data_IF_814039538068
#
_entry.id   IF_814039538068
#
_cell.length_a   1.000
_cell.length_b   1.000
_cell.length_c   1.000
_cell.angle_alpha   90.00
_cell.angle_beta   90.00
_cell.angle_gamma   90.00
#
_symmetry.space_group_name_H-M   'P 1'
#
loop_
_entity.id
_entity.type
_entity.pdbx_description
1 polymer ?
#
# COMPACT_ATOMS: atom_id res chain seq x y z
N UNK A 1 0.59 7.84 8.30
CA UNK A 1 1.67 8.47 7.16
C UNK A 1 3.02 8.08 6.90
N UNK A 2 3.28 7.94 5.49
CA UNK A 2 4.09 7.02 5.72
C UNK A 2 6.37 7.74 5.14
N UNK A 3 7.02 7.08 5.83
CA UNK A 3 8.33 7.91 5.87
C UNK A 3 8.56 7.89 4.42
N UNK A 4 8.96 8.46 3.63
CA UNK A 4 9.80 9.16 3.06
C UNK A 4 10.89 8.15 2.00
N UNK A 5 11.09 7.84 3.08
CA UNK A 5 11.97 6.44 1.90
C UNK A 5 10.97 5.48 1.56
N UNK A 6 10.10 4.87 2.44
CA UNK A 6 9.01 3.98 1.77
C UNK A 6 8.21 4.35 0.88
N UNK A 7 8.09 5.61 1.00
CA UNK A 7 7.53 6.47 -0.05
C UNK A 7 8.31 6.12 -1.95
N UNK A 8 9.63 6.17 -1.52
CA UNK A 8 10.55 6.40 -2.55
C UNK A 8 10.59 5.17 -3.10
N UNK A 9 10.92 3.76 -1.88
CA UNK A 9 10.58 2.93 -2.48
C UNK A 9 9.34 2.07 -3.55
N UNK A 10 7.99 2.68 -2.78
CA UNK A 10 6.91 2.49 -3.49
C UNK A 10 7.25 2.74 -4.89
N UNK A 11 7.46 4.44 -5.11
CA UNK A 11 7.67 4.59 -6.93
C UNK A 11 8.27 3.81 -7.51
N UNK A 12 9.40 3.10 -6.99
CA UNK A 12 10.62 2.63 -7.39
C UNK A 12 10.24 1.50 -7.60
N UNK A 13 9.06 0.52 -7.41
CA UNK A 13 9.07 -0.57 -7.52
C UNK A 13 7.44 -0.33 -8.58
N UNK A 14 6.60 0.45 -8.47
CA UNK A 14 5.84 1.18 -9.14
C UNK A 14 6.46 1.17 -10.85
N UNK A 15 7.36 1.31 -10.66
CA UNK A 15 8.56 1.65 -12.72
C UNK A 15 8.55 0.50 -12.73
N UNK A 16 8.51 -0.40 -11.62
CA UNK A 16 9.18 -1.80 -12.87
C UNK A 16 8.11 -2.88 -12.62
N UNK A 17 6.52 -2.40 -12.73
CA UNK A 17 5.72 -2.61 -13.47
C UNK A 17 4.57 -1.76 -14.59
N UNK A 18 4.03 -3.00 -15.81
CA UNK A 18 3.55 -1.95 -17.20
C UNK A 18 2.37 -1.23 -16.28
N UNK A 19 1.70 -1.32 -15.00
CA UNK A 19 0.53 -0.80 -14.95
C UNK A 19 0.93 -0.47 -12.81
N UNK A 20 0.34 0.38 -12.44
CA UNK A 20 0.59 0.92 -11.33
C UNK A 20 0.29 0.03 -10.49
N UNK A 21 -1.41 -0.68 -10.52
CA UNK A 21 -2.03 -1.23 -9.91
C UNK A 21 -1.57 -3.06 -9.38
N UNK A 22 -0.37 -2.88 -10.26
CA UNK A 22 0.42 -4.36 -10.30
C UNK A 22 1.33 -4.21 -9.35
N UNK A 23 1.59 -3.06 -9.05
CA UNK A 23 2.66 -2.99 -7.99
C UNK A 23 1.67 -3.05 -6.44
N UNK A 24 0.83 -3.23 -6.47
CA UNK A 24 -0.38 -2.79 -4.89
C UNK A 24 0.33 -3.81 -4.02
N UNK A 25 0.30 -5.18 -4.49
CA UNK A 25 0.42 -6.13 -3.06
C UNK A 25 1.73 -5.77 -2.39
N UNK A 26 3.29 -5.43 -3.69
CA UNK A 26 4.52 -5.22 -2.76
C UNK A 26 4.54 -3.90 -2.00
N UNK A 27 3.72 -2.82 -2.79
CA UNK A 27 3.48 -1.90 -2.01
C UNK A 27 2.87 -1.94 -0.76
N UNK A 28 1.85 -2.84 -0.34
CA UNK A 28 1.10 -2.52 1.12
C UNK A 28 1.93 -4.08 1.76
N UNK A 29 2.77 -4.31 1.20
CA UNK A 29 3.49 -5.34 1.98
C UNK A 29 4.70 -4.02 2.76
N UNK A 30 5.52 -3.11 1.74
CA UNK A 30 5.97 -2.00 2.57
C UNK A 30 5.74 -1.49 3.74
N UNK A 31 4.45 -0.85 3.29
CA UNK A 31 3.91 -0.14 4.00
C UNK A 31 3.12 -0.83 5.72
N UNK A 32 3.12 -2.10 4.96
CA UNK A 32 3.13 -2.75 6.41
C UNK A 32 4.12 -3.43 7.36
N UNK A 33 4.80 -3.54 6.71
CA UNK A 33 6.54 -3.53 7.17
C UNK A 33 6.94 -1.98 8.22
N UNK A 34 6.46 -1.08 7.57
CA UNK A 34 6.84 -0.13 8.05
C UNK A 34 5.72 0.29 9.52
N UNK A 35 4.87 0.17 9.41
CA UNK A 35 3.89 0.65 10.67
C UNK A 35 3.29 -0.32 11.08
N UNK A 36 3.40 -2.03 10.89
CA UNK A 36 2.88 -2.99 11.56
C UNK A 36 1.46 -3.28 11.22
N UNK A 37 0.74 -2.21 10.88
CA UNK A 37 -0.34 -2.96 10.16
C UNK A 37 -0.89 -1.58 9.39
N UNK A 38 -1.72 -1.56 8.23
CA UNK A 38 -2.37 -0.65 6.75
C UNK A 38 -3.66 -0.40 8.02
N UNK A 39 -3.42 0.77 8.37
CA UNK A 39 -4.53 1.66 8.67
C UNK A 39 -5.38 2.57 7.88
N UNK A 40 -6.30 3.28 8.11
CA UNK A 40 -7.12 3.68 6.92
C UNK A 40 -6.24 4.73 6.14
N UNK A 41 -5.39 5.94 7.16
CA UNK A 41 -4.85 6.49 6.49
C UNK A 41 -3.75 6.03 5.50
N UNK A 42 -2.93 5.08 5.98
CA UNK A 42 -2.10 4.21 5.23
C UNK A 42 -2.63 3.97 3.74
N UNK A 43 -4.11 3.35 3.69
CA UNK A 43 -4.48 2.93 2.94
C UNK A 43 -4.80 4.28 1.42
N UNK A 44 -5.12 5.60 1.79
CA UNK A 44 -5.23 6.67 1.43
C UNK A 44 -4.33 7.03 0.72
N UNK A 45 -3.23 6.84 2.02
CA UNK A 45 -1.56 7.44 1.08
C UNK A 45 -1.18 6.91 -0.12
N UNK A 46 -1.36 5.03 -0.03
CA UNK A 46 -0.75 3.70 -0.88
C UNK A 46 -2.15 4.33 -2.20
N UNK A 47 -3.15 4.61 -2.18
CA UNK A 47 -4.66 5.12 -3.44
C UNK A 47 -3.67 6.14 -3.91
N UNK A 48 -2.99 7.62 -3.49
CA UNK A 48 -2.78 8.33 -3.78
C UNK A 48 -1.36 8.17 -4.39
N UNK A 49 -0.61 7.40 -4.09
CA UNK A 49 1.09 7.11 -4.79
C UNK A 49 0.57 6.02 -5.62
N UNK A 50 -0.13 4.80 -5.44
CA UNK A 50 0.05 4.09 -6.38
C UNK A 50 -1.38 4.54 -7.61
N UNK A 51 -1.70 6.33 -7.91
CA UNK A 51 -2.83 6.62 -8.32
C UNK A 51 -4.23 5.61 -8.97
N UNK A 52 -4.79 5.11 -7.44
CA UNK A 52 -6.12 4.13 -7.83
C UNK A 52 -6.83 4.43 -6.93
N UNK A 53 -8.64 4.51 -7.32
CA UNK A 53 -9.32 4.27 -6.00
C UNK A 53 -9.30 3.54 -4.82
N UNK A 54 -9.14 4.49 -3.73
CA UNK A 54 -9.44 3.94 -2.25
C UNK A 54 -9.80 2.66 -2.40
N UNK A 55 -10.97 2.61 -2.70
CA UNK A 55 -12.07 1.64 -2.79
C UNK A 55 -10.73 -0.02 -3.17
N UNK A 56 -10.15 0.52 -4.27
CA UNK A 56 -9.10 -0.77 -4.39
C UNK A 56 -8.53 -1.41 -3.80
N UNK A 57 -7.82 -0.12 -2.83
CA UNK A 57 -6.82 -0.69 -1.83
C UNK A 57 -7.75 -1.05 -0.70
N UNK A 58 -8.62 -0.83 -0.30
CA UNK A 58 -9.34 -1.40 0.93
C UNK A 58 -9.83 -2.61 0.10
N UNK A 59 -9.99 -2.96 -0.73
CA UNK A 59 -10.68 -4.17 -1.00
C UNK A 59 -9.62 -5.18 -0.86
N UNK A 60 -8.27 -5.06 -1.64
CA UNK A 60 -7.39 -6.13 -1.31
C UNK A 60 -6.78 -5.99 0.26
N UNK A 61 -6.75 -5.23 0.74
CA UNK A 61 -6.56 -4.71 2.23
C UNK A 61 -7.41 -6.07 3.36
N UNK A 62 -8.77 -5.94 2.80
CA UNK A 62 -9.69 -6.80 3.30
C UNK A 62 -10.21 -8.49 2.88
N UNK A 63 -9.60 -8.42 1.74
CA UNK A 63 -9.31 -9.83 0.87
C UNK A 63 -8.58 -10.46 1.53
N UNK A 64 -6.88 -9.87 1.43
CA UNK A 64 -6.59 -10.69 1.99
C UNK A 64 -6.08 -10.68 3.05
N UNK A 65 -5.83 -12.06 3.83
CA UNK A 65 -5.93 -11.81 5.44
C UNK A 65 -4.53 -11.73 5.71
N UNK A 66 -3.46 -11.76 4.58
CA UNK A 66 -2.25 -11.13 4.94
C UNK A 66 -1.89 -9.60 5.56
N UNK A 67 -2.59 -8.68 5.17
CA UNK A 67 -2.78 -7.41 5.75
C UNK A 67 -3.63 -7.25 7.18
N UNK A 68 -2.54 -6.76 7.95
CA UNK A 68 -3.44 -6.71 9.09
C UNK A 68 -4.02 -5.49 8.82
N UNK A 69 -5.31 -4.69 9.45
CA UNK A 69 -5.90 -3.85 9.02
C UNK A 69 -6.06 -2.56 10.54
N UNK A 70 -5.87 -3.54 11.55
CA UNK A 70 -5.91 -3.13 12.93
C UNK A 70 -5.02 -3.23 13.52
N UNK A 71 -4.43 -2.74 14.61
CA UNK A 71 -3.82 -3.26 15.41
C UNK A 71 -3.61 -4.24 16.61
N UNK A 72 -3.40 -5.32 16.32
CA UNK A 72 -3.65 -6.94 17.55
C UNK A 72 -3.34 -6.64 18.72
#
# INVERSE_FOLDING_TARGET
>A
MLSEETVNDIKKLISQYPYPRAAMLPALSLAQKEKGYIGDDVMVELANILNVPISSVKSVVYFYDLYRHRPG
#
